data_IF_647740355412
#
_entry.id   IF_647740355412
#
_cell.length_a   1.000
_cell.length_b   1.000
_cell.length_c   1.000
_cell.angle_alpha   90.00
_cell.angle_beta   90.00
_cell.angle_gamma   90.00
#
_symmetry.space_group_name_H-M   'P 1'
#
loop_
_entity.id
_entity.type
_entity.pdbx_description
1 polymer ?
#
# COMPACT_ATOMS: atom_id res chain seq x y z
N UNK A 1 -18.95 33.04 -32.33
CA UNK A 1 -18.36 31.99 -31.03
C UNK A 1 -17.02 32.79 -30.47
N UNK A 2 -16.28 32.38 -29.39
CA UNK A 2 -15.07 32.34 -28.83
C UNK A 2 -14.12 31.56 -29.54
N UNK A 3 -12.82 31.60 -29.54
CA UNK A 3 -11.91 31.13 -30.10
C UNK A 3 -11.19 30.24 -28.88
N UNK A 4 -11.54 28.77 -28.53
CA UNK A 4 -11.50 28.20 -28.01
C UNK A 4 -9.86 27.55 -28.46
N UNK A 5 -8.56 27.85 -27.80
CA UNK A 5 -7.59 27.09 -27.25
C UNK A 5 -7.46 26.10 -25.84
N UNK A 6 -6.99 24.70 -26.85
CA UNK A 6 -6.96 23.72 -26.09
C UNK A 6 -5.41 23.86 -24.92
N UNK A 7 -5.62 23.57 -23.35
CA UNK A 7 -4.31 23.86 -22.71
C UNK A 7 -4.18 22.27 -22.34
N UNK A 8 -2.36 22.06 -22.32
CA UNK A 8 -1.93 20.68 -22.65
C UNK A 8 -1.53 21.02 -21.08
N UNK A 9 -1.64 19.91 -19.90
CA UNK A 9 -0.74 19.46 -18.82
C UNK A 9 0.89 18.67 -19.02
N UNK A 10 1.46 19.58 -18.53
CA UNK A 10 2.74 18.68 -18.66
C UNK A 10 3.45 17.43 -17.35
N UNK A 11 2.56 17.14 -16.85
CA UNK A 11 2.25 16.34 -15.75
C UNK A 11 2.34 14.78 -16.06
N UNK A 12 3.51 14.26 -15.61
CA UNK A 12 3.81 12.63 -16.48
C UNK A 12 2.78 12.20 -15.67
N UNK A 13 1.60 11.13 -16.72
CA UNK A 13 0.36 10.20 -16.47
C UNK A 13 0.97 8.57 -17.23
N UNK A 14 1.19 7.52 -17.27
CA UNK A 14 1.24 6.58 -17.53
C UNK A 14 0.46 5.41 -17.27
N UNK A 15 0.18 4.51 -17.98
CA UNK A 15 -0.24 3.02 -17.03
C UNK A 15 1.40 2.19 -17.52
N UNK A 16 1.53 1.49 -16.05
CA UNK A 16 2.49 0.61 -16.38
C UNK A 16 2.42 -0.66 -16.25
N UNK A 17 2.85 -1.67 -16.90
CA UNK A 17 2.27 -3.43 -17.34
C UNK A 17 3.51 -3.94 -17.38
N UNK A 18 3.77 -5.15 -16.57
CA UNK A 18 4.56 -6.38 -16.44
C UNK A 18 4.62 -7.14 -17.98
N UNK A 19 5.60 -7.38 -18.57
CA UNK A 19 5.79 -8.12 -20.00
C UNK A 19 5.97 -9.40 -19.32
N UNK A 20 5.99 -10.13 -20.41
CA UNK A 20 6.75 -11.59 -20.30
C UNK A 20 8.46 -11.21 -20.13
N UNK A 21 8.72 -10.44 -20.49
CA UNK A 21 10.54 -10.10 -20.45
C UNK A 21 10.99 -9.04 -18.86
N UNK A 22 10.17 -8.84 -18.46
CA UNK A 22 10.13 -7.98 -17.31
C UNK A 22 9.94 -9.44 -15.94
N UNK A 23 8.99 -10.69 -16.23
CA UNK A 23 9.20 -11.57 -15.60
C UNK A 23 10.56 -12.48 -15.73
N UNK A 24 10.75 -12.55 -16.60
CA UNK A 24 12.34 -13.70 -17.08
C UNK A 24 13.33 -12.64 -16.33
N UNK A 25 13.70 -11.43 -16.62
CA UNK A 25 14.46 -10.74 -16.02
C UNK A 25 14.82 -10.34 -14.58
N UNK A 26 13.77 -10.93 -13.89
CA UNK A 26 13.53 -10.74 -12.21
C UNK A 26 14.12 -11.42 -11.89
N UNK A 27 14.20 -11.76 -10.31
CA UNK A 27 15.57 -12.16 -9.95
C UNK A 27 14.44 -13.31 -9.20
N UNK A 28 15.20 -14.93 -9.36
CA UNK A 28 13.90 -15.68 -9.14
C UNK A 28 13.86 -15.90 -7.73
N UNK A 29 14.76 -14.73 -6.28
CA UNK A 29 14.78 -15.21 -4.97
C UNK A 29 13.27 -14.01 -4.94
N UNK A 30 13.30 -12.83 -5.96
CA UNK A 30 12.54 -11.82 -5.49
C UNK A 30 10.96 -12.37 -5.83
N UNK A 31 10.88 -12.80 -7.02
CA UNK A 31 9.76 -13.87 -7.46
C UNK A 31 9.39 -14.77 -6.44
N UNK A 32 10.37 -15.75 -5.56
CA UNK A 32 9.64 -16.46 -4.85
C UNK A 32 9.31 -16.19 -3.49
N UNK A 33 9.97 -14.96 -2.78
CA UNK A 33 9.78 -14.19 -1.97
C UNK A 33 8.27 -13.53 -1.99
N UNK A 34 7.96 -13.15 -3.77
CA UNK A 34 6.44 -12.32 -3.21
C UNK A 34 5.93 -13.21 -4.06
N UNK A 35 5.98 -14.42 -4.43
CA UNK A 35 4.73 -15.77 -4.07
C UNK A 35 4.71 -15.91 -2.62
N UNK A 36 5.51 -16.48 -2.04
CA UNK A 36 5.43 -17.25 -0.43
C UNK A 36 4.54 -15.92 0.34
N UNK A 37 5.08 -14.77 0.62
CA UNK A 37 4.13 -13.46 1.19
C UNK A 37 2.49 -13.43 0.75
N UNK A 38 2.34 -13.31 -0.78
CA UNK A 38 0.64 -13.82 -1.59
C UNK A 38 0.36 -15.19 -0.86
N UNK A 39 1.00 -16.52 -0.65
CA UNK A 39 0.10 -17.07 -0.35
C UNK A 39 -0.06 -17.22 1.15
N UNK A 40 1.22 -16.44 2.05
CA UNK A 40 0.79 -16.68 3.60
C UNK A 40 -0.09 -15.10 3.66
N UNK A 41 -0.21 -14.92 2.99
CA UNK A 41 -1.43 -13.46 3.02
C UNK A 41 -2.95 -14.04 2.80
N UNK A 42 -3.25 -14.81 1.60
CA UNK A 42 -3.98 -15.18 1.16
C UNK A 42 -4.84 -16.30 2.45
N UNK A 43 -3.65 -17.22 3.00
CA UNK A 43 -4.23 -18.07 4.13
C UNK A 43 -4.43 -17.73 5.68
N UNK A 44 -4.05 -16.48 5.17
CA UNK A 44 -4.28 -15.34 6.53
C UNK A 44 -5.24 -15.21 7.00
N UNK A 45 -5.92 -14.39 5.42
CA UNK A 45 -7.31 -13.92 5.45
C UNK A 45 -7.98 -15.03 5.23
N UNK A 46 -7.91 -15.87 4.19
CA UNK A 46 -9.23 -17.01 4.71
C UNK A 46 -9.32 -17.48 6.29
N UNK A 47 -8.30 -18.08 6.83
CA UNK A 47 -8.40 -18.05 8.60
C UNK A 47 -8.96 -17.25 9.77
N UNK A 48 -8.81 -15.58 9.16
CA UNK A 48 -9.64 -15.11 9.77
C UNK A 48 -11.08 -14.92 9.43
N UNK A 49 -11.15 -15.11 8.16
CA UNK A 49 -13.02 -15.42 8.04
C UNK A 49 -13.24 -16.54 8.73
N UNK A 50 -12.40 -17.59 8.93
CA UNK A 50 -13.38 -18.95 9.48
C UNK A 50 -13.64 -18.16 11.03
N UNK A 51 -12.01 -17.73 11.44
CA UNK A 51 -12.19 -17.51 12.70
C UNK A 51 -13.55 -16.19 13.04
N UNK A 52 -13.71 -15.49 12.26
CA UNK A 52 -14.85 -14.35 12.41
C UNK A 52 -16.22 -15.10 12.63
N UNK A 53 -16.56 -16.35 11.70
CA UNK A 53 -17.90 -17.21 11.56
C UNK A 53 -17.86 -17.58 13.22
N UNK A 54 -16.28 -18.01 13.59
CA UNK A 54 -16.44 -18.92 14.56
C UNK A 54 -16.77 -18.40 16.16
N UNK A 55 -16.86 -16.80 15.65
CA UNK A 55 -17.15 -15.44 16.89
C UNK A 55 -16.01 -15.21 17.66
N UNK A 56 -14.50 -15.38 16.78
CA UNK A 56 -13.41 -15.31 18.15
C UNK A 56 -12.65 -13.99 17.32
N UNK A 57 -13.15 -13.45 16.29
CA UNK A 57 -12.67 -12.10 15.91
C UNK A 57 -13.92 -11.25 16.56
N UNK A 58 -14.01 -9.99 16.85
CA UNK A 58 -14.80 -9.05 17.69
C UNK A 58 -14.24 -8.43 16.99
N UNK A 59 -15.57 -7.35 16.89
CA UNK A 59 -16.08 -6.20 15.81
C UNK A 59 -15.78 -6.90 13.85
N UNK A 60 -15.79 -5.54 12.98
CA UNK A 60 -15.32 -6.00 12.16
C UNK A 60 -14.13 -6.04 11.41
N UNK A 61 -14.12 -6.97 10.61
CA UNK A 61 -13.08 -7.71 10.05
C UNK A 61 -13.30 -7.17 8.52
N UNK A 62 -12.18 -6.30 7.77
CA UNK A 62 -12.43 -5.95 6.90
C UNK A 62 -11.00 -7.08 5.60
N UNK A 63 -11.66 -8.37 5.39
CA UNK A 63 -10.48 -8.91 4.45
C UNK A 63 -9.92 -8.48 3.16
N UNK A 64 -8.66 -8.26 3.06
CA UNK A 64 -8.08 -7.96 2.02
C UNK A 64 -7.49 -9.12 0.79
N UNK A 65 -8.62 -9.96 1.02
CA UNK A 65 -8.45 -10.71 -0.35
C UNK A 65 -9.09 -10.39 -1.47
N UNK A 66 -7.93 -10.56 -2.89
CA UNK A 66 -8.18 -10.18 -4.33
C UNK A 66 -6.81 -8.40 -4.14
N UNK A 67 -6.41 -8.46 -2.90
CA UNK A 67 -5.74 -6.91 -2.86
C UNK A 67 -4.14 -7.44 -2.35
N UNK A 68 -3.79 -9.03 -2.36
CA UNK A 68 -2.54 -8.92 -1.74
C UNK A 68 -1.39 -8.64 -3.23
N UNK A 69 -1.64 -8.35 -3.92
CA UNK A 69 -0.87 -8.05 -5.05
C UNK A 69 -0.34 -6.86 -5.28
N UNK A 70 -1.31 -5.75 -4.22
CA UNK A 70 -0.81 -4.19 -4.72
C UNK A 70 0.30 -4.28 -3.31
N UNK A 71 -0.24 -5.12 -2.01
CA UNK A 71 1.13 -4.96 -1.08
C UNK A 71 2.31 -5.28 -1.31
N UNK A 72 2.54 -6.85 -1.71
CA UNK A 72 3.64 -7.58 -2.10
C UNK A 72 4.39 -6.81 -2.92
N UNK A 73 3.87 -6.58 -4.28
CA UNK A 73 4.49 -5.92 -5.18
C UNK A 73 5.09 -4.30 -4.24
N UNK A 74 4.66 -3.70 -3.72
CA UNK A 74 5.03 -2.24 -3.06
C UNK A 74 6.24 -2.71 -2.35
N UNK A 75 5.78 -3.73 -1.32
CA UNK A 75 7.13 -3.93 0.04
C UNK A 75 8.22 -4.48 -0.59
N UNK A 76 7.85 -4.78 -1.75
CA UNK A 76 8.88 -5.87 -2.76
C UNK A 76 10.64 -4.95 -3.03
N UNK A 77 9.73 -3.63 -3.32
CA UNK A 77 10.82 -2.65 -3.43
C UNK A 77 11.55 -1.44 -2.01
N UNK A 78 10.57 -1.51 -1.34
CA UNK A 78 10.96 -0.93 0.18
C UNK A 78 11.69 -1.11 0.51
N UNK A 79 12.56 -0.39 1.32
CA UNK A 79 13.92 -0.42 2.16
C UNK A 79 13.21 -0.87 3.82
N UNK A 80 14.11 -1.32 4.68
CA UNK A 80 13.83 -1.27 6.20
C UNK A 80 13.48 0.40 6.65
N UNK A 81 13.96 1.08 6.10
CA UNK A 81 14.10 2.78 6.84
C UNK A 81 12.39 3.50 6.19
N UNK A 82 11.73 2.48 4.93
CA UNK A 82 10.52 3.19 4.45
C UNK A 82 9.46 3.16 5.25
N UNK A 83 8.46 4.18 5.01
CA UNK A 83 7.28 3.96 6.26
C UNK A 83 5.81 3.56 5.49
N UNK A 84 5.23 3.07 5.93
CA UNK A 84 3.95 3.05 5.40
C UNK A 84 2.95 3.00 6.70
N UNK A 85 2.22 3.53 5.85
CA UNK A 85 0.39 3.51 6.73
C UNK A 85 -0.62 3.05 6.01
N UNK A 86 -1.87 2.58 6.43
CA UNK A 86 -3.03 2.61 5.89
C UNK A 86 -4.23 2.40 6.28
N UNK A 87 -5.20 1.41 5.89
CA UNK A 87 -6.89 1.77 5.99
C UNK A 87 -7.33 0.76 7.07
N UNK A 88 -8.16 0.79 7.01
CA UNK A 88 -8.82 -0.52 7.79
C UNK A 88 -8.75 -1.64 7.28
N UNK A 89 -8.69 -1.71 5.83
CA UNK A 89 -8.43 -3.51 5.14
C UNK A 89 -7.07 -3.09 5.23
N UNK A 90 -6.19 -3.44 5.85
CA UNK A 90 -4.48 -3.21 5.65
C UNK A 90 -4.00 -4.72 6.32
N UNK A 91 -4.61 -5.70 6.44
CA UNK A 91 -3.96 -7.21 6.96
C UNK A 91 -2.53 -7.86 6.08
N UNK A 92 -3.21 -7.18 4.24
CA UNK A 92 -1.68 -7.86 3.29
C UNK A 92 -0.50 -6.76 3.43
N UNK A 93 -1.25 -5.24 4.26
CA UNK A 93 -0.37 -4.40 3.74
C UNK A 93 1.17 -4.50 5.07
N UNK A 94 0.54 -4.44 6.23
CA UNK A 94 1.19 -4.58 7.47
C UNK A 94 1.82 -6.45 7.61
N UNK A 95 0.87 -7.58 6.99
CA UNK A 95 1.89 -8.41 7.17
C UNK A 95 2.94 -8.69 5.79
N UNK A 96 2.73 -7.98 4.85
CA UNK A 96 3.83 -7.76 3.44
C UNK A 96 5.33 -7.23 4.23
N UNK A 97 4.98 -6.18 5.19
CA UNK A 97 5.88 -5.63 5.65
C UNK A 97 6.49 -6.09 6.80
N UNK A 98 5.59 -6.66 8.01
CA UNK A 98 6.46 -7.02 8.78
C UNK A 98 6.91 -8.88 8.61
N UNK A 99 6.67 -9.50 7.38
CA UNK A 99 7.19 -10.07 6.96
C UNK A 99 8.51 -9.77 6.39
N UNK A 100 8.50 -9.16 5.61
CA UNK A 100 9.74 -8.18 4.89
C UNK A 100 11.10 -8.34 6.16
N UNK A 101 10.54 -7.47 7.15
CA UNK A 101 11.08 -6.75 8.28
C UNK A 101 12.54 -7.82 8.80
N UNK A 102 11.35 -9.15 9.11
CA UNK A 102 12.02 -10.38 10.08
C UNK A 102 12.70 -11.09 9.11
N UNK A 103 12.58 -11.34 7.80
CA UNK A 103 13.25 -11.84 6.95
C UNK A 103 14.62 -12.39 6.92
N UNK A 104 15.07 -12.79 6.94
CA UNK A 104 16.83 -13.22 7.18
C UNK A 104 16.91 -12.69 5.60
N UNK A 105 18.12 -11.46 5.42
CA UNK A 105 18.36 -11.04 4.01
C UNK A 105 19.04 -12.30 3.24
N UNK A 106 18.47 -12.15 1.55
CA UNK A 106 19.04 -13.27 1.23
C UNK A 106 18.49 -15.06 1.04
N UNK A 107 16.96 -14.63 2.31
CA UNK A 107 16.63 -16.25 1.85
C UNK A 107 15.94 -16.38 1.09
N UNK A 108 16.47 -17.75 0.41
CA UNK A 108 15.46 -18.12 -0.61
C UNK A 108 14.19 -19.29 -0.28
N UNK A 109 12.89 -18.73 -0.76
CA UNK A 109 12.19 -19.89 0.15
C UNK A 109 11.65 -21.01 -0.49
N UNK A 110 12.64 -21.49 -1.46
CA UNK A 110 12.49 -22.35 -2.58
C UNK A 110 13.31 -23.44 -1.46
N UNK A 111 14.53 -23.09 -0.71
CA UNK A 111 15.38 -23.61 -0.10
C UNK A 111 15.28 -24.07 1.37
N UNK A 112 14.32 -22.33 2.09
CA UNK A 112 15.04 -22.37 3.58
C UNK A 112 13.49 -22.36 3.78
N UNK A 113 13.26 -22.92 4.81
CA UNK A 113 12.38 -23.36 6.15
C UNK A 113 12.08 -22.14 6.32
N UNK A 114 10.22 -21.51 6.66
CA UNK A 114 9.36 -20.51 7.45
C UNK A 114 10.40 -20.21 8.93
N UNK A 115 10.83 -18.83 9.00
CA UNK A 115 11.80 -18.84 10.40
C UNK A 115 10.41 -18.77 11.62
N UNK A 116 10.96 -18.58 12.85
CA UNK A 116 10.38 -18.59 13.96
C UNK A 116 10.23 -17.25 14.22
N UNK A 117 11.04 -16.35 13.71
CA UNK A 117 10.33 -14.71 13.43
C UNK A 117 9.07 -14.25 12.56
N UNK A 118 9.16 -15.19 11.55
CA UNK A 118 7.92 -15.42 10.44
C UNK A 118 6.84 -15.54 11.12
N UNK A 119 6.90 -16.89 11.83
CA UNK A 119 6.20 -17.31 12.33
C UNK A 119 5.17 -16.63 13.79
N UNK A 120 6.06 -16.19 14.33
CA UNK A 120 5.82 -14.82 15.29
C UNK A 120 5.61 -13.67 14.62
N UNK A 121 5.36 -13.51 13.63
CA UNK A 121 4.44 -12.28 12.93
C UNK A 121 3.12 -12.74 12.79
N UNK A 122 3.31 -13.89 12.53
CA UNK A 122 1.97 -14.39 11.93
C UNK A 122 1.10 -14.48 13.37
N UNK A 123 1.46 -15.33 14.20
CA UNK A 123 0.64 -15.49 15.24
C UNK A 123 0.41 -14.52 16.05
N UNK A 124 1.43 -13.01 15.71
CA UNK A 124 0.98 -11.55 16.93
C UNK A 124 0.41 -10.96 16.38
N UNK A 125 -0.25 -11.22 14.69
CA UNK A 125 -0.61 -10.59 13.81
C UNK A 125 -2.58 -10.91 13.85
N UNK A 126 -2.50 -12.60 13.99
CA UNK A 126 -3.82 -13.27 14.44
C UNK A 126 -4.03 -12.77 16.08
N UNK A 127 -3.22 -13.23 17.06
CA UNK A 127 -3.67 -12.78 18.37
C UNK A 127 -3.91 -10.92 18.24
N UNK A 128 -3.78 -9.96 17.66
CA UNK A 128 -3.99 -8.43 17.53
C UNK A 128 -5.44 -8.60 17.36
N UNK A 129 -5.66 -9.19 15.91
CA UNK A 129 -7.21 -9.20 15.35
C UNK A 129 -8.49 -10.00 16.06
N UNK A 130 -7.71 -11.23 17.30
CA UNK A 130 -8.13 -11.80 18.00
C UNK A 130 -8.86 -10.93 19.17
N UNK A 131 -7.96 -9.74 19.47
CA UNK A 131 -8.21 -9.10 20.87
C UNK A 131 -7.17 -9.85 21.78
N UNK A 132 -6.07 -10.32 21.25
CA UNK A 132 -5.37 -11.06 22.50
C UNK A 132 -4.19 -10.43 22.68
N UNK A 133 -3.44 -10.26 24.12
CA UNK A 133 -2.29 -9.27 24.53
C UNK A 133 -0.99 -9.55 23.94
N UNK A 134 -0.86 -10.84 23.01
CA UNK A 134 0.31 -11.20 22.66
C UNK A 134 0.44 -9.72 21.27
N UNK A 135 -0.90 -9.58 20.89
CA UNK A 135 -0.64 -8.59 19.95
C UNK A 135 0.04 -7.95 19.58
N UNK A 136 0.94 -6.98 18.46
CA UNK A 136 1.59 -6.39 17.96
C UNK A 136 0.65 -4.66 19.17
N UNK A 137 -0.58 -4.28 19.06
CA UNK A 137 -0.92 -3.74 19.84
C UNK A 137 -1.63 -3.74 21.78
N UNK A 138 -1.33 -4.92 21.88
CA UNK A 138 -1.65 -5.31 22.80
C UNK A 138 -3.13 -6.24 22.74
N UNK A 139 -3.38 -6.57 21.92
CA UNK A 139 -4.96 -6.46 21.58
C UNK A 139 -6.47 -5.79 21.48
N UNK A 140 -5.51 -4.33 21.47
CA UNK A 140 -6.34 -3.15 21.47
C UNK A 140 -6.66 -2.76 20.25
N UNK A 141 -5.75 -2.95 19.43
CA UNK A 141 -5.96 -2.36 17.69
C UNK A 141 -6.98 -3.44 16.82
N UNK A 142 -7.02 -4.84 17.04
CA UNK A 142 -7.93 -5.30 16.33
C UNK A 142 -7.54 -5.54 15.08
N UNK A 143 -8.77 -5.34 13.97
CA UNK A 143 -8.34 -5.76 12.78
C UNK A 143 -7.73 -4.42 11.93
N UNK A 144 -7.99 -3.09 12.75
CA UNK A 144 -8.00 -1.96 11.95
C UNK A 144 -6.60 -1.23 12.56
N UNK A 145 -6.54 -1.46 13.80
CA UNK A 145 -5.44 -0.37 14.04
C UNK A 145 -3.88 -1.18 14.32
N UNK A 146 -3.33 -1.58 13.55
CA UNK A 146 -1.90 -2.38 13.60
C UNK A 146 -0.94 -1.52 13.64
N UNK A 147 -0.19 -1.41 14.10
CA UNK A 147 1.27 -0.99 14.35
C UNK A 147 2.52 -1.67 14.88
N UNK A 148 3.81 -1.56 14.31
CA UNK A 148 4.85 -1.85 14.59
C UNK A 148 5.76 -1.23 13.62
N UNK A 149 6.66 -0.25 14.79
CA UNK A 149 7.19 1.24 14.48
C UNK A 149 8.77 0.66 13.36
N UNK A 150 9.38 -0.19 14.17
CA UNK A 150 10.51 -0.94 13.98
C UNK A 150 10.50 -1.69 12.29
N UNK A 151 9.21 -2.00 12.89
CA UNK A 151 9.04 -2.66 11.06
C UNK A 151 8.87 -1.57 9.68
N UNK A 152 8.58 -0.24 10.22
CA UNK A 152 8.40 0.88 9.62
C UNK A 152 6.73 0.90 8.84
N UNK A 153 5.58 0.10 10.06
CA UNK A 153 4.24 0.50 9.70
C UNK A 153 3.91 1.34 10.80
N UNK A 154 3.52 2.49 10.55
CA UNK A 154 3.52 3.63 11.36
C UNK A 154 1.78 3.83 11.85
N UNK A 155 0.82 2.99 11.57
CA UNK A 155 -0.43 3.04 11.88
C UNK A 155 -1.15 2.48 10.97
N UNK A 156 -2.72 1.88 11.11
CA UNK A 156 -4.00 1.56 10.23
C UNK A 156 -4.93 1.76 10.80
N UNK A 157 -6.07 2.94 10.14
CA UNK A 157 -7.05 3.30 10.98
C UNK A 157 -8.39 3.20 10.26
N UNK A 158 -9.05 3.60 10.98
CA UNK A 158 -10.28 3.47 9.94
C UNK A 158 -11.59 4.73 9.25
N UNK A 159 -10.46 6.24 9.60
CA UNK A 159 -10.80 7.10 8.96
C UNK A 159 -10.68 7.06 8.09
N UNK A 160 -11.85 7.51 7.25
CA UNK A 160 -11.57 7.30 5.44
C UNK A 160 -10.93 8.66 5.48
N UNK A 161 -9.65 8.24 4.57
CA UNK A 161 -9.04 10.03 4.32
C UNK A 161 -8.07 10.32 5.40
N UNK A 162 -7.90 9.51 6.31
CA UNK A 162 -7.30 10.28 7.38
C UNK A 162 -5.72 9.96 7.29
N UNK A 163 -5.26 8.82 6.24
CA UNK A 163 -3.85 8.39 6.28
C UNK A 163 -3.10 9.47 5.55
N UNK A 164 -3.65 10.16 4.95
CA UNK A 164 -3.11 10.35 3.56
C UNK A 164 -2.01 12.09 4.30
N UNK A 165 -2.51 12.71 5.52
CA UNK A 165 -1.76 13.60 6.05
C UNK A 165 -0.89 13.09 6.90
N UNK A 166 -1.12 12.01 7.39
CA UNK A 166 -0.29 11.49 8.33
C UNK A 166 1.04 11.17 7.71
N UNK A 167 0.39 10.68 6.54
CA UNK A 167 1.82 10.25 5.70
C UNK A 167 2.62 11.34 5.17
N UNK A 168 1.81 12.27 5.02
CA UNK A 168 2.84 13.89 4.61
C UNK A 168 3.69 13.48 5.78
N UNK A 169 2.81 13.65 7.12
CA UNK A 169 4.24 14.35 8.18
C UNK A 169 5.26 13.08 8.09
N UNK A 170 5.12 11.37 8.16
CA UNK A 170 6.46 10.97 7.92
C UNK A 170 6.94 11.51 6.58
N UNK A 171 6.73 11.59 5.68
CA UNK A 171 7.74 11.88 4.70
C UNK A 171 8.36 13.21 4.52
N UNK A 172 7.57 14.06 5.43
CA UNK A 172 8.38 15.13 5.77
C UNK A 172 8.97 15.12 6.73
N UNK A 173 9.18 14.11 7.87
CA UNK A 173 10.20 14.19 8.35
C UNK A 173 11.65 13.31 8.22
N UNK A 174 11.13 12.41 7.41
CA UNK A 174 12.09 11.56 6.47
C UNK A 174 13.08 13.07 5.46
N UNK A 175 12.08 13.96 5.00
CA UNK A 175 13.22 15.02 4.33
C UNK A 175 13.80 15.65 5.22
N UNK A 176 13.11 15.91 6.38
CA UNK A 176 13.98 17.24 7.21
C UNK A 176 15.14 15.85 7.51
N UNK A 177 14.93 15.05 8.46
CA UNK A 177 16.64 13.74 8.73
C UNK A 177 17.10 13.67 7.32
N UNK A 178 17.13 13.77 6.11
CA UNK A 178 18.01 13.60 4.95
C UNK A 178 18.21 12.12 4.62
N UNK A 179 17.02 11.11 5.09
CA UNK A 179 17.35 9.77 5.33
C UNK A 179 17.90 8.87 4.02
N UNK A 180 16.91 9.25 2.79
CA UNK A 180 16.58 8.94 1.41
C UNK A 180 15.34 7.87 1.65
N UNK A 181 14.76 7.89 2.67
CA UNK A 181 13.74 6.68 2.82
C UNK A 181 12.37 7.69 2.38
N UNK A 182 11.47 6.79 2.01
CA UNK A 182 9.89 7.57 1.75
C UNK A 182 8.88 7.09 2.29
N UNK A 183 7.71 7.70 2.44
CA UNK A 183 6.88 7.19 2.73
C UNK A 183 5.64 6.84 1.70
N UNK A 184 4.81 5.75 1.83
CA UNK A 184 3.75 4.83 1.23
C UNK A 184 2.28 5.37 2.08
N UNK A 185 1.85 5.47 1.25
CA UNK A 185 0.18 5.66 1.96
C UNK A 185 -0.72 4.78 1.16
N UNK A 186 -1.20 3.65 1.81
CA UNK A 186 -2.32 2.97 1.22
C UNK A 186 -3.74 3.94 1.14
N UNK A 187 -4.63 3.76 0.51
CA UNK A 187 -6.44 4.45 0.71
C UNK A 187 -7.03 4.02 -0.59
N UNK A 188 -8.12 3.59 -0.01
CA UNK A 188 -8.91 3.07 -1.28
C UNK A 188 -9.85 3.91 -2.09
N UNK A 189 -10.45 3.65 -2.83
CA UNK A 189 -11.40 4.70 -4.30
C UNK A 189 -12.05 5.71 -3.45
N UNK A 190 -12.97 5.12 -2.63
CA UNK A 190 -13.91 5.80 -1.51
C UNK A 190 -13.23 7.04 -0.92
N UNK A 191 -12.17 6.92 -0.42
CA UNK A 191 -11.53 7.46 0.24
C UNK A 191 -11.02 8.68 -0.64
N UNK A 192 -10.60 8.75 -1.67
CA UNK A 192 -9.95 9.47 -2.89
C UNK A 192 -11.01 10.92 -2.95
N UNK A 193 -12.15 10.64 -2.49
CA UNK A 193 -13.47 12.10 -2.76
C UNK A 193 -13.38 13.19 -1.16
N UNK A 194 -12.52 12.36 -0.32
CA UNK A 194 -12.19 13.08 1.22
C UNK A 194 -11.06 14.26 0.46
N UNK A 195 -11.27 15.53 1.33
CA UNK A 195 -10.50 17.02 0.96
C UNK A 195 -9.26 16.82 1.57
N UNK A 196 -8.96 15.83 3.13
CA UNK A 196 -7.76 15.92 3.48
C UNK A 196 -6.87 15.08 2.84
N UNK A 197 -7.61 14.36 1.65
CA UNK A 197 -6.53 13.45 0.49
C UNK A 197 -6.09 14.50 -0.14
N UNK A 198 -6.75 15.59 -1.05
CA UNK A 198 -6.14 16.53 -2.01
C UNK A 198 -5.44 17.48 -0.95
N UNK A 199 -5.43 18.52 0.14
CA UNK A 199 -4.47 18.57 0.94
C UNK A 199 -3.03 18.05 1.47
N UNK A 200 -3.31 17.21 1.58
CA UNK A 200 -2.07 16.38 1.76
C UNK A 200 -1.29 16.11 0.59
N UNK A 201 -2.06 15.82 -0.78
CA UNK A 201 -1.23 16.00 -1.74
C UNK A 201 -0.75 17.32 -2.35
N UNK A 202 -1.78 17.90 -2.10
CA UNK A 202 -0.84 19.38 -2.47
C UNK A 202 0.11 19.76 -1.32
N UNK A 203 0.06 20.04 -0.27
CA UNK A 203 1.45 19.83 0.89
C UNK A 203 2.76 19.40 0.08
N UNK A 204 2.17 17.87 -0.25
CA UNK A 204 3.72 17.04 -0.58
C UNK A 204 3.90 17.52 -1.89
N UNK A 205 2.94 18.00 -2.50
CA UNK A 205 3.61 18.78 -4.16
C UNK A 205 4.61 19.84 -3.74
N UNK A 206 3.72 21.07 -2.87
CA UNK A 206 4.52 22.13 -2.07
C UNK A 206 6.10 21.98 -1.44
N UNK A 207 5.93 21.11 -1.12
CA UNK A 207 7.01 20.82 -0.57
C UNK A 207 7.53 19.34 -0.82
N UNK A 208 7.89 19.04 -1.95
CA UNK A 208 8.22 17.68 -2.42
C UNK A 208 8.97 16.71 -1.55
N UNK A 209 7.84 16.23 -0.84
CA UNK A 209 8.00 15.27 -0.09
C UNK A 209 7.70 14.07 -0.94
N UNK A 210 9.08 12.98 -0.07
CA UNK A 210 9.46 11.67 -0.59
C UNK A 210 8.12 10.79 -0.17
N UNK A 211 7.23 10.98 -1.03
CA UNK A 211 6.03 9.98 -0.87
C UNK A 211 5.30 9.52 -1.88
N UNK A 212 4.48 8.16 -1.76
CA UNK A 212 3.72 7.41 -2.86
C UNK A 212 2.29 7.56 -2.14
N UNK A 213 1.22 8.11 -2.82
CA UNK A 213 -0.03 8.14 -2.94
C UNK A 213 -0.47 6.99 -3.99
N UNK A 214 -0.33 5.81 -2.79
CA UNK A 214 -0.79 4.26 -3.32
C UNK A 214 -2.22 4.36 -3.15
N UNK A 215 -3.39 4.57 -4.30
CA UNK A 215 -4.23 4.02 -4.16
C UNK A 215 -4.57 2.74 -4.82
N UNK A 216 -5.70 2.04 -3.49
CA UNK A 216 -6.47 0.20 -3.94
C UNK A 216 -7.68 0.60 -4.55
N UNK A 217 -7.63 0.92 -5.78
CA UNK A 217 -9.00 1.10 -6.75
C UNK A 217 -9.96 -0.59 -6.86
N UNK A 218 -10.55 -0.52 -6.26
CA UNK A 218 -11.06 -2.12 -6.13
C UNK A 218 -12.58 -1.33 -6.39
N UNK A 219 -13.14 -0.53 -6.67
CA UNK A 219 -14.15 -0.27 -7.33
C UNK A 219 -15.41 -0.19 -6.35
N UNK A 220 -15.23 -0.35 -5.24
CA UNK A 220 -16.64 0.10 -4.16
C UNK A 220 -16.21 0.53 -3.00
N UNK A 221 -16.55 1.71 -2.38
CA UNK A 221 -16.66 2.05 -1.28
C UNK A 221 -17.65 1.67 -0.17
N UNK A 222 -17.48 0.64 0.05
CA UNK A 222 -18.75 -0.18 1.03
C UNK A 222 -19.28 -0.79 0.19
N UNK A 223 -20.90 -0.48 -0.14
CA UNK A 223 -21.91 -0.97 -1.48
C UNK A 223 -21.53 0.33 -2.30
N UNK A 224 -21.23 1.61 -2.55
CA UNK A 224 -21.19 1.88 -3.53
C UNK A 224 -20.07 2.26 -4.41
N UNK A 225 -20.76 1.73 -5.95
CA UNK A 225 -19.79 1.84 -7.13
C UNK A 225 -18.74 3.28 -7.63
N UNK A 226 -17.70 3.18 -7.75
CA UNK A 226 -16.79 4.26 -8.05
C UNK A 226 -17.65 5.40 -9.02
N UNK A 227 -18.30 4.67 -10.01
CA UNK A 227 -18.92 5.43 -11.07
C UNK A 227 -20.35 6.21 -10.82
N UNK A 228 -20.69 5.66 -9.50
CA UNK A 228 -21.88 6.64 -8.49
C UNK A 228 -21.49 8.00 -7.69
N UNK A 229 -19.82 7.78 -7.53
CA UNK A 229 -19.26 9.21 -7.17
C UNK A 229 -18.35 10.01 -7.68
N UNK A 230 -17.92 9.13 -8.64
CA UNK A 230 -16.71 9.80 -9.76
C UNK A 230 -16.72 10.21 -10.64
N UNK A 231 -16.67 11.33 -11.28
CA UNK A 231 -16.87 11.23 -12.96
C UNK A 231 -15.92 10.97 -13.62
N UNK A 232 -14.49 11.25 -13.61
CA UNK A 232 -13.26 10.58 -13.49
C UNK A 232 -12.77 9.16 -13.23
N UNK A 233 -13.11 8.01 -13.45
CA UNK A 233 -12.53 7.06 -12.86
C UNK A 233 -11.30 6.12 -12.25
N UNK A 234 -10.44 7.04 -13.38
CA UNK A 234 -8.83 6.94 -13.54
C UNK A 234 -8.68 7.56 -12.30
N UNK A 235 -8.37 7.67 -11.20
CA UNK A 235 -8.17 7.45 -10.04
C UNK A 235 -7.34 8.41 -9.95
N UNK A 236 -5.63 8.01 -10.43
CA UNK A 236 -4.68 8.40 -10.92
C UNK A 236 -4.50 10.04 -11.65
N UNK A 237 -5.74 10.03 -12.02
CA UNK A 237 -5.65 11.43 -12.63
C UNK A 237 -5.70 12.48 -11.75
N UNK A 238 -6.17 12.40 -10.19
CA UNK A 238 -6.06 13.11 -9.17
C UNK A 238 -5.13 13.81 -9.02
N UNK A 239 -4.10 13.14 -9.33
CA UNK A 239 -2.62 13.93 -8.84
C UNK A 239 -2.18 15.50 -9.80
N UNK A 240 -2.72 15.19 -11.25
CA UNK A 240 -2.20 15.41 -12.24
C UNK A 240 -2.34 17.41 -12.19
N UNK A 241 -3.73 17.53 -11.28
CA UNK A 241 -4.28 18.72 -11.35
C UNK A 241 -3.48 19.16 -9.95
N UNK A 242 -2.30 18.92 -9.12
CA UNK A 242 -1.54 19.15 -8.53
C UNK A 242 -0.13 19.36 -8.85
N UNK A 243 0.19 18.77 -10.00
CA UNK A 243 1.94 18.66 -10.91
C UNK A 243 2.29 17.52 -10.20
N UNK A 244 1.49 16.71 -9.47
CA UNK A 244 1.64 15.41 -9.00
C UNK A 244 2.01 14.38 -10.10
N UNK A 245 3.20 13.51 -10.45
CA UNK A 245 3.53 12.10 -11.47
C UNK A 245 2.32 11.35 -11.34
N UNK A 246 1.87 10.35 -11.99
CA UNK A 246 1.01 9.51 -11.45
C UNK A 246 0.86 8.26 -13.11
N UNK A 247 0.66 7.26 -11.93
CA UNK A 247 0.64 6.22 -12.74
C UNK A 247 -0.51 5.21 -12.68
N UNK A 248 -0.95 4.60 -13.65
CA UNK A 248 -2.18 3.35 -13.59
C UNK A 248 -1.46 2.01 -13.67
N UNK A 249 -1.95 1.02 -12.65
CA UNK A 249 -1.42 -0.11 -12.76
C UNK A 249 -2.37 -1.82 -12.33
N UNK A 250 -2.40 -2.71 -13.24
CA UNK A 250 -2.77 -3.62 -13.06
C UNK A 250 -2.57 -4.20 -11.09
N UNK A 251 -3.39 -3.96 -10.24
CA UNK A 251 -3.06 -4.53 -8.64
C UNK A 251 -2.87 -5.83 -8.34
N UNK A 252 -3.94 -6.77 -9.17
CA UNK A 252 -3.59 -8.37 -9.66
C UNK A 252 -2.60 -8.63 -9.95
N UNK A 253 -1.84 -8.10 -10.94
CA UNK A 253 0.10 -8.09 -11.77
C UNK A 253 0.50 -7.50 -10.24
N UNK A 254 1.28 -8.41 -9.32
CA UNK A 254 2.30 -8.34 -8.59
C UNK A 254 3.69 -7.74 -8.91
N UNK A 255 3.73 -7.76 -9.97
CA UNK A 255 5.09 -7.64 -10.82
C UNK A 255 5.21 -6.05 -11.51
N UNK A 256 4.06 -6.01 -11.83
CA UNK A 256 3.43 -4.60 -12.71
C UNK A 256 3.64 -3.78 -11.24
N UNK A 257 2.66 -4.20 -10.00
CA UNK A 257 2.80 -3.16 -8.84
C UNK A 257 4.15 -2.97 -8.41
N UNK A 258 5.31 -3.71 -8.82
CA UNK A 258 6.50 -3.52 -8.37
C UNK A 258 7.22 -3.01 -9.48
N UNK A 259 7.01 -3.03 -10.70
CA UNK A 259 7.67 -1.96 -11.24
C UNK A 259 7.11 -0.33 -11.26
N UNK A 260 5.83 -0.60 -10.85
CA UNK A 260 5.61 0.95 -11.14
C UNK A 260 5.42 1.44 -9.86
N UNK A 261 6.11 0.80 -8.49
CA UNK A 261 7.05 1.55 -7.29
C UNK A 261 8.57 1.96 -7.87
N UNK A 262 9.08 0.82 -8.73
CA UNK A 262 10.19 0.95 -8.55
C UNK A 262 10.56 2.61 -9.40
N UNK A 263 9.68 2.63 -10.44
CA UNK A 263 9.54 4.09 -11.11
C UNK A 263 8.74 4.80 -10.47
N UNK A 264 8.10 4.67 -9.49
CA UNK A 264 7.44 5.56 -7.91
C UNK A 264 8.97 6.34 -7.56
N UNK A 265 9.49 5.35 -7.02
CA UNK A 265 10.82 5.33 -5.91
C UNK A 265 12.30 5.98 -7.12
N UNK A 266 12.08 5.98 -8.13
CA UNK A 266 13.16 6.28 -8.89
C UNK A 266 12.78 7.99 -9.70
N UNK A 267 11.60 8.17 -9.39
CA UNK A 267 10.93 10.01 -9.43
C UNK A 267 11.01 10.37 -8.42
N UNK A 268 11.08 9.82 -7.33
CA UNK A 268 10.64 10.97 -5.98
C UNK A 268 12.40 10.51 -5.66
N UNK A 269 13.30 9.71 -5.98
CA UNK A 269 14.93 10.17 -5.83
C UNK A 269 15.81 11.07 -6.75
N UNK A 270 15.29 11.02 -8.17
CA UNK A 270 15.48 11.94 -9.26
C UNK A 270 15.32 13.50 -9.04
N UNK A 271 13.81 13.59 -8.95
CA UNK A 271 13.31 15.02 -9.26
C UNK A 271 12.59 15.50 -7.98
N UNK A 272 12.89 14.75 -6.48
CA UNK A 272 12.05 14.64 -5.69
C UNK A 272 10.37 14.85 -5.91
N UNK A 273 9.64 15.03 -4.60
CA UNK A 273 8.38 15.22 -4.89
C UNK A 273 7.39 13.71 -4.39
N UNK A 274 6.38 14.44 -4.88
CA UNK A 274 5.17 13.02 -4.00
C UNK A 274 4.75 12.25 -5.91
N UNK A 275 4.86 11.10 -5.62
CA UNK A 275 3.93 10.28 -7.01
C UNK A 275 2.75 9.84 -6.82
N UNK A 276 1.50 9.82 -7.84
CA UNK A 276 0.39 8.76 -7.29
C UNK A 276 0.56 7.26 -8.00
N UNK A 277 0.26 6.01 -7.60
CA UNK A 277 -0.22 5.07 -8.09
C UNK A 277 -1.56 4.76 -7.59
N UNK A 278 -2.68 3.92 -9.10
CA UNK A 278 -3.42 3.72 -8.88
C UNK A 278 -3.16 2.50 -9.12
N UNK A 279 -3.60 1.45 -8.26
CA UNK A 279 -3.78 -0.10 -8.61
C UNK A 279 -4.92 -0.24 -8.78
N UNK A 280 -5.38 -0.80 -9.96
CA UNK A 280 -6.68 -1.56 -9.68
C UNK A 280 -6.78 -3.06 -9.26
N UNK A 281 -7.75 -3.60 -8.03
CA UNK A 281 -7.76 -4.85 -7.71
C UNK A 281 -9.29 -5.25 -7.67
N UNK A 282 -9.33 -6.57 -6.88
CA UNK A 282 -10.37 -7.03 -6.70
C UNK A 282 -10.89 -6.98 -5.43
N UNK A 283 -12.13 -6.98 -5.37
CA UNK A 283 -13.07 -6.93 -4.03
C UNK A 283 -13.90 -8.20 -4.04
#
# INVERSE_FOLDING_TARGET
MPTLNPLTMDTPWYRIEATDADWQAEDPVVLSRMLENLLIIRQFEERILDLSKAGCVHGPAHSSIGQEGGAVGTVSVLTSGDKINATHRAHHQFLAKFLDHVAPKGRDPRGAEFTPEMDDVVYRSMAEIMGLAPGYCGGRGGSMHMRWDEAGVLGTNAIVGGNPPQAAGYALAEKFKKTGNIAVTFFGDGATAQGSVYEAMNLAALYDLPIVFFIENNLYGVSTHVRETTRETRLSARGLGLGIPSVEVDGMNTRSVRKALQWARQEITNKGGPVVVEAKTYR
#
